data_IF_936596435312
#
_entry.id   IF_936596435312
#
_cell.length_a   1.000
_cell.length_b   1.000
_cell.length_c   1.000
_cell.angle_alpha   90.00
_cell.angle_beta   90.00
_cell.angle_gamma   90.00
#
_symmetry.space_group_name_H-M   'P 1'
#
loop_
_entity.id
_entity.type
_entity.pdbx_description
1 polymer ?
#
# COMPACT_ATOMS: atom_id res chain seq x y z
N UNK A 1 -23.86 2.27 38.21
CA UNK A 1 -23.63 1.40 37.23
C UNK A 1 -22.10 1.60 37.24
N UNK A 2 -21.19 0.57 37.31
CA UNK A 2 -20.17 0.44 36.88
C UNK A 2 -19.48 0.35 35.63
N UNK A 3 -19.22 0.91 35.03
CA UNK A 3 -18.55 0.88 34.02
C UNK A 3 -17.45 -0.49 34.03
N UNK A 4 -17.59 -1.62 33.03
CA UNK A 4 -16.84 -2.25 32.59
C UNK A 4 -15.67 -2.13 31.87
N UNK A 5 -14.04 -1.72 31.76
CA UNK A 5 -13.43 -1.39 31.34
C UNK A 5 -13.32 -2.27 29.72
N UNK A 6 -13.29 -1.79 28.20
CA UNK A 6 -13.47 -2.64 27.38
C UNK A 6 -12.21 -3.44 26.83
N UNK A 7 -12.03 -4.04 27.29
CA UNK A 7 -10.53 -4.93 27.81
C UNK A 7 -10.79 -5.14 25.82
N UNK A 8 -10.01 -3.91 25.05
CA UNK A 8 -9.41 -4.65 23.66
C UNK A 8 -8.81 -5.76 23.69
N UNK A 9 -9.60 -6.78 23.03
CA UNK A 9 -8.76 -8.23 23.49
C UNK A 9 -7.78 -7.83 22.18
N UNK A 10 -6.49 -8.35 22.33
CA UNK A 10 -5.26 -7.94 21.33
C UNK A 10 -5.29 -9.81 20.64
N UNK A 11 -5.76 -9.45 19.31
CA UNK A 11 -5.55 -10.74 17.94
C UNK A 11 -3.98 -11.02 18.33
N UNK A 12 -3.36 -11.80 19.05
CA UNK A 12 -1.85 -12.32 18.78
C UNK A 12 -1.63 -13.43 17.76
N UNK A 13 -1.47 -12.66 16.11
CA UNK A 13 -1.95 -13.38 15.06
C UNK A 13 -0.64 -14.54 14.83
N UNK A 14 -0.75 -15.93 14.32
CA UNK A 14 0.28 -16.66 14.23
C UNK A 14 1.24 -16.07 13.24
N UNK A 15 2.42 -16.92 13.14
CA UNK A 15 3.67 -15.61 12.58
C UNK A 15 3.14 -16.33 11.22
N UNK A 16 2.54 -16.97 10.17
CA UNK A 16 1.88 -17.47 9.42
C UNK A 16 1.07 -16.80 8.60
N UNK A 17 0.51 -16.44 10.04
CA UNK A 17 -1.09 -15.49 9.59
C UNK A 17 -0.66 -14.10 9.18
N UNK A 18 0.14 -13.73 9.89
CA UNK A 18 1.02 -12.26 9.48
C UNK A 18 1.76 -11.76 8.68
N UNK A 19 2.12 -12.79 8.01
CA UNK A 19 2.93 -13.08 6.91
C UNK A 19 1.99 -12.67 5.74
N UNK A 20 1.49 -14.06 5.43
CA UNK A 20 0.25 -13.96 4.92
C UNK A 20 -0.27 -12.97 4.68
N UNK A 21 -0.83 -12.37 5.64
CA UNK A 21 -1.90 -11.20 5.20
C UNK A 21 -0.81 -9.96 5.16
N UNK A 22 0.31 -9.59 5.51
CA UNK A 22 1.43 -8.51 4.74
C UNK A 22 1.27 -8.84 3.35
N UNK A 23 1.64 -9.91 2.87
CA UNK A 23 2.00 -10.00 1.62
C UNK A 23 0.67 -9.69 0.73
N UNK A 24 -0.86 -10.77 0.87
CA UNK A 24 -1.85 -10.17 0.99
C UNK A 24 -1.93 -9.02 0.34
N UNK A 25 -1.46 -7.80 1.54
CA UNK A 25 -2.04 -6.45 1.24
C UNK A 25 -1.06 -6.15 0.38
N UNK A 26 0.11 -6.44 0.47
CA UNK A 26 1.06 -5.80 -1.05
C UNK A 26 0.71 -5.99 -2.25
N UNK A 27 0.22 -7.41 -2.31
CA UNK A 27 -0.58 -7.88 -3.76
C UNK A 27 -1.94 -7.16 -4.18
N UNK A 28 -2.32 -6.50 -3.60
CA UNK A 28 -3.36 -5.61 -3.30
C UNK A 28 -2.93 -4.27 -3.85
N UNK A 29 -2.08 -4.20 -3.44
CA UNK A 29 -1.19 -2.60 -3.56
C UNK A 29 -0.45 -2.59 -4.88
N UNK A 30 0.16 -3.24 -4.85
CA UNK A 30 0.86 -3.97 -6.68
C UNK A 30 -0.18 -3.88 -7.28
N UNK A 31 -1.70 -4.21 -7.36
CA UNK A 31 -2.12 -4.55 -8.30
C UNK A 31 -3.39 -3.04 -8.56
N UNK A 32 -3.47 -1.89 -7.30
CA UNK A 32 -3.97 -0.68 -7.50
C UNK A 32 -2.95 0.15 -8.05
N UNK A 33 -1.52 0.13 -7.74
CA UNK A 33 -0.59 0.76 -8.51
C UNK A 33 -0.59 0.09 -9.59
N UNK A 34 -0.47 -0.75 -10.12
CA UNK A 34 -0.23 -1.00 -12.15
C UNK A 34 -1.60 -0.42 -12.44
N UNK A 35 -2.84 -0.74 -12.31
CA UNK A 35 -4.06 -0.14 -12.52
C UNK A 35 -4.00 1.08 -12.51
N UNK A 36 -3.53 1.98 -11.52
CA UNK A 36 -3.65 3.46 -11.55
C UNK A 36 -2.13 3.83 -12.43
N UNK A 37 -1.22 3.40 -12.67
CA UNK A 37 0.12 3.93 -13.40
C UNK A 37 -0.53 3.75 -14.76
N UNK A 38 -1.58 2.72 -15.23
CA UNK A 38 -2.53 2.58 -16.95
C UNK A 38 -3.58 3.57 -16.96
N UNK A 39 -3.95 4.14 -16.23
CA UNK A 39 -5.31 5.37 -15.76
C UNK A 39 -4.28 6.19 -15.90
N UNK A 40 -3.38 6.42 -15.87
CA UNK A 40 -2.70 7.97 -16.05
C UNK A 40 -1.97 8.12 -17.39
N UNK A 41 -1.71 6.99 -17.77
CA UNK A 41 -0.66 6.62 -18.93
C UNK A 41 -0.99 7.79 -19.98
N UNK A 42 -2.66 7.74 -20.95
CA UNK A 42 -2.86 9.00 -21.33
C UNK A 42 -3.17 10.08 -21.23
N UNK A 43 -3.33 10.54 -19.80
CA UNK A 43 -3.02 11.81 -19.59
C UNK A 43 -1.89 12.77 -18.81
N UNK A 44 -1.34 12.02 -17.86
CA UNK A 44 -0.41 12.95 -17.50
C UNK A 44 1.21 11.46 -17.23
N UNK A 45 2.12 11.33 -18.14
CA UNK A 45 3.10 10.63 -18.17
C UNK A 45 4.18 10.29 -16.35
N UNK A 46 4.28 11.27 -15.80
CA UNK A 46 4.97 11.40 -14.71
C UNK A 46 3.92 11.05 -13.86
N UNK A 47 2.72 10.76 -12.98
CA UNK A 47 1.58 10.56 -12.43
C UNK A 47 2.26 9.24 -12.99
N UNK A 48 2.33 8.36 -14.09
CA UNK A 48 2.08 7.38 -14.46
C UNK A 48 3.60 6.80 -14.08
N UNK A 49 4.46 6.92 -14.46
CA UNK A 49 5.76 6.30 -13.83
C UNK A 49 5.99 6.38 -12.73
N UNK A 50 5.13 7.72 -11.76
CA UNK A 50 4.99 7.94 -10.38
C UNK A 50 4.22 6.15 -9.86
N UNK A 51 3.41 5.71 -10.26
CA UNK A 51 2.98 4.70 -9.69
C UNK A 51 3.11 3.12 -10.28
N UNK A 52 3.74 3.76 -11.29
CA UNK A 52 4.80 2.30 -11.62
C UNK A 52 5.92 2.16 -11.07
N UNK A 53 6.37 3.14 -10.56
CA UNK A 53 7.77 2.86 -9.76
C UNK A 53 7.22 1.99 -8.10
N UNK A 54 5.96 2.88 -7.71
CA UNK A 54 5.21 2.86 -6.52
C UNK A 54 4.78 1.13 -6.53
N UNK A 55 4.59 0.93 -7.59
CA UNK A 55 4.47 -0.85 -8.10
C UNK A 55 5.44 -1.78 -7.54
N UNK A 56 6.77 -1.41 -8.36
CA UNK A 56 7.92 -2.29 -8.33
C UNK A 56 8.38 -2.21 -6.70
N UNK A 57 7.89 -0.99 -5.51
CA UNK A 57 8.27 -1.20 -4.71
C UNK A 57 7.97 -2.01 -3.81
N UNK A 58 6.04 -1.91 -4.08
CA UNK A 58 5.69 -3.52 -4.00
C UNK A 58 6.34 -4.66 -3.98
N UNK A 59 6.51 -4.96 -5.25
CA UNK A 59 7.16 -6.02 -5.95
C UNK A 59 8.26 -6.21 -4.95
N UNK A 60 9.23 -5.13 -4.34
CA UNK A 60 10.57 -5.95 -3.27
C UNK A 60 10.21 -6.07 -2.26
N UNK A 61 8.74 -5.48 -1.65
CA UNK A 61 8.44 -5.95 -0.37
C UNK A 61 7.60 -7.36 -0.34
N UNK A 62 6.89 -8.02 -1.15
CA UNK A 62 6.31 -9.03 -1.01
C UNK A 62 7.87 -10.08 -1.43
N UNK A 63 8.68 -9.66 -2.31
CA UNK A 63 9.78 -10.97 -1.96
C UNK A 63 10.81 -11.01 -0.94
N UNK A 64 10.51 -9.97 -0.31
CA UNK A 64 11.40 -9.71 1.14
C UNK A 64 10.53 -10.22 1.88
N UNK A 65 8.74 -10.43 1.66
CA UNK A 65 8.27 -11.09 2.87
C UNK A 65 8.01 -12.71 2.74
N UNK A 66 7.96 -13.11 1.34
CA UNK A 66 8.69 -14.20 1.05
C UNK A 66 9.82 -15.01 1.38
N UNK A 67 10.77 -14.30 1.41
CA UNK A 67 12.42 -14.29 1.39
C UNK A 67 12.65 -14.77 3.10
N UNK A 68 11.82 -13.57 3.94
CA UNK A 68 11.81 -14.05 5.31
C UNK A 68 10.46 -15.36 5.83
N UNK A 69 9.73 -15.60 5.11
CA UNK A 69 8.86 -16.77 5.24
C UNK A 69 9.39 -17.88 5.25
N UNK A 70 10.45 -18.38 3.81
CA UNK A 70 11.38 -19.40 3.66
C UNK A 70 11.91 -19.64 4.65
N UNK A 71 12.74 -18.46 5.16
CA UNK A 71 13.65 -18.43 6.02
C UNK A 71 13.40 -19.12 7.84
N UNK A 72 12.38 -18.95 7.91
CA UNK A 72 10.80 -19.39 9.09
C UNK A 72 10.74 -20.93 8.73
N UNK A 73 11.00 -21.45 7.60
CA UNK A 73 10.57 -22.90 7.27
C UNK A 73 8.88 -22.80 7.41
N UNK A 74 8.39 -22.07 6.87
CA UNK A 74 6.75 -21.52 6.94
C UNK A 74 6.35 -22.56 6.22
N UNK A 75 6.85 -22.69 4.70
CA UNK A 75 6.42 -23.03 3.30
C UNK A 75 5.84 -24.21 2.97
N UNK A 76 4.72 -24.61 3.08
CA UNK A 76 4.20 -25.44 1.98
C UNK A 76 2.28 -25.53 1.96
N UNK A 77 1.95 -24.41 2.31
CA UNK A 77 0.64 -24.86 2.92
C UNK A 77 -0.18 -23.28 2.05
N UNK A 78 -0.61 -23.69 0.72
CA UNK A 78 -1.93 -23.00 -0.09
C UNK A 78 -1.04 -21.30 -0.51
N UNK A 79 -0.26 -20.91 -0.97
CA UNK A 79 -0.48 -19.68 -1.09
C UNK A 79 -0.50 -19.68 -3.13
N UNK A 80 -1.86 -20.47 -3.67
CA UNK A 80 -2.62 -20.91 -4.66
C UNK A 80 -4.00 -19.99 -5.36
N UNK A 81 -2.75 -18.78 -5.66
CA UNK A 81 -3.04 -18.09 -6.91
C UNK A 81 -4.93 -17.95 -6.64
N UNK A 82 -5.15 -16.87 -6.06
CA UNK A 82 -6.36 -16.15 -6.00
C UNK A 82 -6.57 -15.18 -6.70
N UNK A 83 -6.21 -15.17 -7.99
CA UNK A 83 -6.04 -14.43 -9.46
C UNK A 83 -7.17 -14.39 -10.07
N UNK A 84 -8.56 -13.64 -8.97
CA UNK A 84 -9.67 -13.51 -9.61
C UNK A 84 -9.89 -12.00 -10.43
N UNK A 85 -9.01 -12.53 -11.68
CA UNK A 85 -8.97 -11.53 -12.74
C UNK A 85 -10.93 -11.39 -13.09
N UNK A 86 -11.33 -10.75 -12.12
CA UNK A 86 -12.58 -9.90 -12.65
C UNK A 86 -11.98 -8.80 -13.64
N UNK A 87 -11.64 -8.62 -14.85
CA UNK A 87 -11.28 -7.63 -15.68
C UNK A 87 -12.21 -5.81 -15.59
N UNK A 88 -11.98 -6.16 -13.82
CA UNK A 88 -12.60 -4.27 -13.47
C UNK A 88 -12.58 -3.58 -14.56
N UNK A 89 -13.11 -2.35 -15.61
CA UNK A 89 -12.99 -1.87 -16.72
C UNK A 89 -11.84 -1.43 -16.12
N UNK A 90 -11.10 -0.36 -16.43
CA UNK A 90 -9.89 0.34 -16.72
C UNK A 90 -10.69 1.61 -17.15
N UNK A 91 -10.67 2.69 -15.92
CA UNK A 91 -11.42 3.77 -16.13
C UNK A 91 -9.75 4.99 -16.39
N UNK A 92 -10.04 5.40 -17.71
CA UNK A 92 -8.76 6.22 -17.97
C UNK A 92 -9.30 7.40 -17.43
N UNK A 93 -7.82 8.24 -16.84
CA UNK A 93 -8.08 9.65 -16.38
C UNK A 93 -8.40 10.28 -17.74
N UNK A 94 -9.33 11.24 -18.10
CA UNK A 94 -9.87 11.90 -18.70
C UNK A 94 -9.68 13.59 -18.72
N UNK A 95 -9.89 13.93 -17.45
CA UNK A 95 -9.82 15.36 -17.49
C UNK A 95 -9.12 15.72 -15.84
N UNK A 96 -8.58 16.79 -15.54
CA UNK A 96 -7.96 17.39 -14.75
C UNK A 96 -8.50 17.74 -13.23
N UNK A 97 -10.06 17.30 -12.68
CA UNK A 97 -10.64 17.52 -11.51
C UNK A 97 -10.60 15.27 -11.59
N UNK A 98 -10.40 14.70 -12.49
CA UNK A 98 -10.78 13.23 -12.31
C UNK A 98 -9.28 13.20 -11.71
N UNK A 99 -8.18 13.87 -12.09
CA UNK A 99 -6.34 13.05 -12.26
C UNK A 99 -6.46 13.40 -10.72
N UNK A 100 -6.92 14.66 -10.30
CA UNK A 100 -6.49 15.25 -8.40
C UNK A 100 -7.04 14.25 -7.75
N UNK A 101 -8.51 14.22 -8.09
CA UNK A 101 -9.14 12.95 -6.84
C UNK A 101 -8.71 11.82 -6.92
N UNK A 102 -8.58 11.15 -8.23
CA UNK A 102 -7.45 9.53 -8.37
C UNK A 102 -6.32 10.05 -7.86
N UNK A 103 -5.76 10.87 -7.14
CA UNK A 103 -4.19 11.18 -6.94
C UNK A 103 -4.38 11.29 -5.24
N UNK A 104 -5.88 12.13 -4.65
CA UNK A 104 -5.89 12.10 -3.52
C UNK A 104 -6.51 10.86 -2.73
N UNK A 105 -7.21 9.80 -3.85
CA UNK A 105 -7.63 8.85 -3.11
C UNK A 105 -6.27 8.07 -3.21
N UNK A 106 -5.20 8.30 -4.15
CA UNK A 106 -4.06 7.00 -4.24
C UNK A 106 -3.15 7.47 -2.36
N UNK A 107 -3.25 8.46 -2.49
CA UNK A 107 -2.81 9.73 -1.14
C UNK A 107 -3.36 8.73 0.02
N UNK A 108 -4.88 8.66 0.03
CA UNK A 108 -5.42 8.11 1.41
C UNK A 108 -5.59 6.58 1.20
N UNK A 109 -4.90 5.59 0.19
CA UNK A 109 -4.89 4.98 0.45
C UNK A 109 -3.52 3.71 0.57
N UNK A 110 -2.34 5.08 0.48
CA UNK A 110 -0.83 4.90 1.25
C UNK A 110 -1.02 5.40 2.96
N UNK A 111 -1.68 6.11 2.97
CA UNK A 111 -1.82 6.43 4.75
C UNK A 111 -2.18 4.83 5.04
N UNK A 112 -3.77 4.79 4.74
CA UNK A 112 -4.12 3.63 5.26
C UNK A 112 -3.35 2.43 5.21
N UNK A 113 -2.27 2.15 3.87
CA UNK A 113 -1.40 1.19 3.53
C UNK A 113 -0.27 0.85 5.10
N UNK A 114 -0.03 2.26 5.20
CA UNK A 114 1.03 2.59 6.73
C UNK A 114 0.20 2.31 7.73
N UNK A 115 -1.24 3.02 7.96
CA UNK A 115 -1.64 2.05 9.08
C UNK A 115 -1.52 0.70 9.07
N UNK A 116 -2.09 -0.15 8.48
CA UNK A 116 -2.05 -1.34 8.18
C UNK A 116 -1.02 -2.16 8.59
N UNK A 117 0.30 -1.57 7.98
CA UNK A 117 1.70 -2.15 8.53
C UNK A 117 2.17 -2.26 10.02
N UNK A 118 1.58 -0.36 10.55
CA UNK A 118 1.98 -0.40 11.90
C UNK A 118 1.27 -1.43 12.86
N UNK A 119 -0.15 -1.70 13.06
CA UNK A 119 -1.21 -2.07 13.31
C UNK A 119 -0.77 -3.84 13.17
N UNK A 120 -0.05 -4.20 11.82
CA UNK A 120 0.49 -5.49 11.91
C UNK A 120 1.87 -5.54 12.68
N UNK A 121 2.76 -5.16 12.81
CA UNK A 121 3.63 -4.90 13.79
C UNK A 121 3.54 -4.96 14.87
N UNK A 122 1.95 -4.04 15.81
CA UNK A 122 1.62 -3.92 16.86
C UNK A 122 1.14 -5.04 17.47
N UNK A 123 0.25 -6.15 16.38
CA UNK A 123 -0.20 -7.65 16.52
C UNK A 123 0.95 -8.53 16.62
N UNK A 124 2.30 -8.19 16.08
CA UNK A 124 2.64 -9.31 16.20
C UNK A 124 3.69 -9.28 17.69
N UNK A 125 3.57 -10.80 18.19
CA UNK A 125 4.69 -10.67 19.03
C UNK A 125 5.71 -11.55 18.94
N UNK A 126 6.19 -11.20 17.81
CA UNK A 126 7.47 -12.26 17.65
C UNK A 126 8.64 -11.00 17.22
N UNK A 127 9.60 -10.87 18.23
CA UNK A 127 10.91 -9.86 17.69
C UNK A 127 11.69 -10.47 16.50
N UNK A 128 11.64 -11.52 16.22
CA UNK A 128 12.33 -12.31 14.56
C UNK A 128 11.81 -11.57 13.50
N UNK A 129 10.87 -11.02 13.31
CA UNK A 129 10.14 -10.39 12.51
C UNK A 129 10.19 -8.95 12.82
N UNK A 130 10.42 -7.86 13.65
CA UNK A 130 10.52 -6.33 14.11
C UNK A 130 11.65 -6.31 12.75
N UNK A 131 12.49 -6.32 12.49
CA UNK A 131 13.24 -5.65 11.88
C UNK A 131 12.47 -5.85 10.44
N UNK A 132 12.00 -6.84 9.80
CA UNK A 132 11.89 -6.61 8.69
C UNK A 132 10.16 -5.70 8.62
N UNK A 133 9.38 -5.76 9.47
CA UNK A 133 8.02 -4.92 9.45
C UNK A 133 8.89 -3.48 10.04
N UNK A 134 9.31 -3.20 10.47
CA UNK A 134 9.96 -1.87 10.49
C UNK A 134 10.44 -1.11 9.31
N UNK A 135 11.21 -2.37 8.26
CA UNK A 135 11.43 -1.45 7.13
C UNK A 135 10.42 -1.48 6.18
N UNK A 136 9.72 -2.27 6.59
CA UNK A 136 8.31 -2.04 5.62
C UNK A 136 7.73 -0.94 6.12
N UNK A 137 7.13 -0.63 7.14
CA UNK A 137 6.95 0.51 7.38
C UNK A 137 7.74 1.89 6.86
N UNK A 138 8.54 1.61 7.23
CA UNK A 138 9.46 2.75 6.87
C UNK A 138 9.77 3.25 5.04
N UNK A 139 9.24 2.09 4.73
CA UNK A 139 9.15 2.26 3.11
C UNK A 139 7.89 2.65 2.51
N UNK A 140 6.72 2.16 3.50
CA UNK A 140 5.05 3.18 3.46
C UNK A 140 5.20 4.01 4.08
N UNK A 141 6.20 4.97 5.19
CA UNK A 141 6.20 5.93 5.12
C UNK A 141 6.78 7.08 3.87
N UNK A 142 7.72 6.64 3.56
CA UNK A 142 8.38 7.23 1.94
C UNK A 142 7.18 7.07 0.93
N UNK A 143 6.77 6.42 0.45
CA UNK A 143 5.47 5.96 -0.23
C UNK A 143 4.50 6.91 0.35
N UNK A 144 4.15 6.85 0.87
CA UNK A 144 3.11 8.00 1.70
C UNK A 144 3.91 9.91 1.91
N UNK A 145 4.43 9.74 1.91
CA UNK A 145 5.63 11.62 2.11
C UNK A 145 5.90 11.68 0.38
N UNK A 146 5.98 10.73 -0.35
CA UNK A 146 6.54 11.14 -1.94
C UNK A 146 4.89 11.18 -2.70
N UNK A 147 3.69 10.63 -2.18
CA UNK A 147 2.45 11.24 -2.56
C UNK A 147 1.62 12.24 -2.19
N UNK A 148 2.36 12.36 -0.91
CA UNK A 148 1.53 13.71 -0.49
C UNK A 148 2.78 15.10 -1.01
N UNK A 149 3.76 15.24 -0.77
CA UNK A 149 4.86 15.93 -1.67
C UNK A 149 4.09 16.07 -2.96
N UNK A 150 4.02 15.25 -3.70
CA UNK A 150 3.42 15.29 -5.48
C UNK A 150 2.09 15.99 -5.53
N UNK A 151 1.44 15.86 -4.43
CA UNK A 151 -0.06 15.98 -5.01
C UNK A 151 0.11 18.04 -4.27
N UNK A 152 0.99 17.95 -3.23
CA UNK A 152 0.84 19.71 -2.90
C UNK A 152 1.34 20.30 -3.67
N UNK A 153 2.40 19.91 -4.74
CA UNK A 153 3.51 20.57 -5.86
C UNK A 153 2.34 20.82 -6.74
N UNK A 154 1.62 20.15 -7.48
CA UNK A 154 0.75 20.00 -8.25
C UNK A 154 -0.79 21.91 -7.63
N UNK A 155 -1.30 21.03 -6.65
CA UNK A 155 -2.04 22.21 -5.91
C UNK A 155 -1.38 23.57 -5.78
N UNK A 156 -0.41 23.32 -5.68
CA UNK A 156 0.32 25.03 -6.04
C UNK A 156 0.35 25.41 -7.40
N UNK A 157 1.00 25.03 -8.41
CA UNK A 157 1.07 24.72 -9.60
C UNK A 157 -0.63 25.45 -10.39
N UNK A 158 -1.94 25.13 -9.88
CA UNK A 158 -3.07 24.94 -9.87
C UNK A 158 -3.43 26.53 -9.70
N UNK A 159 -3.01 26.44 -8.37
CA UNK A 159 -3.27 28.22 -7.82
C UNK A 159 -2.35 29.54 -8.53
N UNK A 160 -0.90 28.98 -8.51
CA UNK A 160 -0.43 30.01 -9.39
C UNK A 160 -0.57 29.97 -11.27
N UNK A 161 -0.89 28.95 -11.90
CA UNK A 161 -1.54 28.96 -13.11
C UNK A 161 -2.95 29.87 -13.08
N UNK A 162 -4.31 29.99 -12.12
CA UNK A 162 -5.05 30.35 -11.86
C UNK A 162 -5.29 31.91 -11.99
N UNK A 163 -3.95 32.49 -11.18
CA UNK A 163 -3.38 33.49 -10.90
C UNK A 163 -2.61 34.80 -11.75
N UNK A 164 -2.90 34.07 -13.53
CA UNK A 164 -2.35 34.73 -14.66
C UNK A 164 -3.04 34.80 -15.26
#
# INVERSE_FOLDING_TARGET
>A
MPEIPTKIARLVLVLDELLTLAEAHERAELTRYRRLAFSFLPYDTAISRLMASLGIQCEMRIDELRRVSHQLGLTDSAMAQGSSSSAIPHAFVSDPAMAQDTLRQAVQDADYSLRFHKHLREASAIPSLFPVMTAIIKQKQAEHAVLESFLATRDDAEREGMRA
#
